data_IF_388010568253
#
_entry.id   IF_388010568253
#
_cell.length_a   1.000
_cell.length_b   1.000
_cell.length_c   1.000
_cell.angle_alpha   90.00
_cell.angle_beta   90.00
_cell.angle_gamma   90.00
#
_symmetry.space_group_name_H-M   'P 1'
#
loop_
_entity.id
_entity.type
_entity.pdbx_description
1 polymer ?
#
# COMPACT_ATOMS: atom_id res chain seq x y z
N UNK A 1 -2.08 8.13 25.86
CA UNK A 1 -1.43 7.10 25.85
C UNK A 1 -0.29 7.75 26.82
N UNK A 2 0.46 6.35 27.16
CA UNK A 2 1.63 6.56 28.55
C UNK A 2 2.65 7.70 27.53
N UNK A 3 3.72 8.40 27.92
CA UNK A 3 4.46 9.19 26.85
C UNK A 3 5.81 8.53 27.03
N UNK A 4 6.00 8.06 25.70
CA UNK A 4 7.21 7.12 25.88
C UNK A 4 8.52 7.44 25.75
N UNK A 5 8.78 9.02 26.02
CA UNK A 5 10.07 9.82 26.32
C UNK A 5 10.03 9.91 28.07
N UNK A 6 9.53 10.27 28.62
CA UNK A 6 9.90 9.99 30.36
C UNK A 6 8.99 8.53 30.86
N UNK A 7 8.05 7.93 30.07
CA UNK A 7 7.24 6.98 30.58
C UNK A 7 6.72 7.16 31.75
N UNK A 8 6.25 8.13 31.66
CA UNK A 8 4.90 8.56 32.62
C UNK A 8 5.25 9.41 33.83
N UNK A 9 6.75 9.62 33.68
CA UNK A 9 7.02 10.25 35.19
C UNK A 9 7.06 11.82 35.38
N UNK A 10 6.51 12.40 33.79
CA UNK A 10 6.53 14.03 33.72
C UNK A 10 7.54 14.47 33.67
N UNK A 11 8.57 14.73 33.67
CA UNK A 11 9.85 14.69 34.04
C UNK A 11 10.86 13.80 33.14
N UNK A 12 11.93 14.76 33.19
CA UNK A 12 13.33 14.15 32.16
C UNK A 12 14.16 14.17 33.20
N UNK A 13 15.18 13.88 33.40
CA UNK A 13 16.16 13.89 33.98
C UNK A 13 17.24 14.02 32.81
N UNK A 14 17.89 15.41 32.93
CA UNK A 14 19.36 15.29 32.70
C UNK A 14 20.27 15.75 33.09
N UNK A 15 21.71 15.00 32.92
CA UNK A 15 22.80 15.41 33.77
C UNK A 15 23.18 16.55 32.74
N UNK A 16 23.57 17.58 33.59
CA UNK A 16 24.19 18.51 32.57
C UNK A 16 25.73 18.80 33.67
N UNK A 17 27.10 19.03 32.75
CA UNK A 17 28.13 19.47 33.35
C UNK A 17 28.18 20.51 34.06
N UNK A 18 28.33 20.49 34.74
CA UNK A 18 28.57 22.01 36.25
C UNK A 18 30.36 22.75 35.92
N UNK A 19 30.66 22.74 34.77
CA UNK A 19 31.57 22.67 33.97
C UNK A 19 31.93 24.51 33.20
N UNK A 20 33.00 24.72 32.66
CA UNK A 20 33.20 25.78 32.03
C UNK A 20 32.19 25.85 30.99
N UNK A 21 30.96 26.78 30.66
CA UNK A 21 30.31 26.84 29.45
C UNK A 21 31.03 26.69 28.23
N UNK A 22 32.30 26.49 28.13
CA UNK A 22 32.29 27.09 26.82
C UNK A 22 33.06 25.89 26.26
N UNK A 23 33.40 24.60 27.02
CA UNK A 23 34.50 23.32 27.17
C UNK A 23 33.23 22.25 25.62
N UNK A 24 33.75 22.05 24.95
CA UNK A 24 33.44 21.16 24.11
C UNK A 24 32.82 19.56 25.17
N UNK A 25 31.40 19.07 25.15
CA UNK A 25 31.05 17.51 25.79
C UNK A 25 31.38 16.38 25.46
N UNK A 26 32.09 16.91 24.15
CA UNK A 26 32.88 15.24 23.46
C UNK A 26 34.03 14.94 23.98
N UNK A 27 34.71 15.93 25.07
CA UNK A 27 35.88 15.72 25.03
C UNK A 27 36.34 15.69 27.05
N UNK A 28 35.33 15.04 27.36
CA UNK A 28 35.36 14.84 29.15
C UNK A 28 34.85 13.39 29.04
N UNK A 29 35.88 11.89 29.34
CA UNK A 29 35.21 10.39 29.79
C UNK A 29 33.93 10.56 31.03
N UNK A 30 33.18 10.12 30.91
CA UNK A 30 31.27 9.89 31.52
C UNK A 30 31.67 9.65 32.68
N UNK A 31 32.77 8.89 33.23
CA UNK A 31 33.12 8.29 34.64
C UNK A 31 34.21 8.91 35.54
N UNK A 32 34.83 10.34 35.36
CA UNK A 32 35.59 10.49 36.61
C UNK A 32 35.61 11.06 37.14
N UNK A 33 34.57 12.15 37.36
CA UNK A 33 34.29 13.28 38.36
C UNK A 33 32.59 13.15 38.42
N UNK A 34 32.00 12.79 39.43
CA UNK A 34 30.35 13.08 39.92
C UNK A 34 30.28 14.44 40.49
N UNK A 35 31.16 14.70 40.57
CA UNK A 35 30.85 16.52 41.25
C UNK A 35 30.44 17.61 40.33
N UNK A 36 31.26 17.31 39.05
CA UNK A 36 31.12 18.14 38.03
C UNK A 36 29.86 17.58 37.37
N UNK A 37 28.64 16.79 37.31
CA UNK A 37 27.42 16.75 36.92
C UNK A 37 26.12 17.13 38.13
N UNK A 38 25.72 17.86 37.50
CA UNK A 38 24.55 18.21 38.54
C UNK A 38 23.29 17.72 37.58
N UNK A 39 22.27 16.90 38.21
CA UNK A 39 20.62 16.50 37.80
C UNK A 39 20.36 17.32 37.86
N UNK A 40 19.62 18.26 36.21
CA UNK A 40 18.81 18.97 36.11
C UNK A 40 17.30 17.98 35.95
N UNK A 41 16.42 18.79 36.59
CA UNK A 41 14.78 17.96 36.86
C UNK A 41 14.04 18.99 35.91
N UNK A 42 14.00 18.87 34.57
CA UNK A 42 12.86 19.68 33.68
C UNK A 42 11.90 19.16 33.63
N UNK A 43 10.89 19.33 33.21
CA UNK A 43 9.26 19.01 32.30
C UNK A 43 9.42 18.21 30.91
N UNK A 44 9.58 16.79 30.91
CA UNK A 44 9.54 16.02 29.59
C UNK A 44 9.07 17.15 28.39
N UNK A 45 9.79 17.63 27.51
CA UNK A 45 9.63 18.32 26.30
C UNK A 45 8.54 17.75 25.57
N UNK A 46 8.00 16.22 25.79
CA UNK A 46 7.41 16.18 24.67
C UNK A 46 5.59 15.88 25.14
N UNK A 47 5.65 15.99 26.46
CA UNK A 47 4.29 15.37 27.32
C UNK A 47 4.23 16.97 27.94
N UNK A 48 5.16 17.84 27.92
CA UNK A 48 5.27 19.27 28.87
C UNK A 48 4.90 19.14 30.29
N UNK A 49 5.58 17.94 30.92
CA UNK A 49 4.60 17.75 32.37
C UNK A 49 3.56 17.16 32.59
N UNK A 50 2.43 16.90 31.51
CA UNK A 50 1.69 15.46 31.88
C UNK A 50 1.13 14.53 32.03
N UNK A 51 2.72 13.85 31.25
CA UNK A 51 2.98 12.07 31.25
C UNK A 51 2.32 10.97 30.85
N UNK A 52 1.29 11.89 29.66
CA UNK A 52 0.59 11.35 28.93
C UNK A 52 0.61 12.34 27.11
N UNK A 53 0.62 11.64 26.35
CA UNK A 53 0.68 12.73 24.94
C UNK A 53 -1.05 11.75 24.49
N UNK A 54 -1.83 13.01 23.41
CA UNK A 54 -2.86 12.74 22.94
C UNK A 54 -2.39 11.55 21.68
N UNK A 55 -2.58 10.53 21.80
CA UNK A 55 -2.80 9.84 20.43
C UNK A 55 -4.40 9.54 19.87
N UNK A 56 -3.61 10.78 18.50
CA UNK A 56 -4.40 10.19 17.58
C UNK A 56 -4.43 8.69 16.76
N UNK A 57 -5.76 8.02 16.79
CA UNK A 57 -5.80 7.10 15.92
C UNK A 57 -6.98 7.44 15.00
N UNK A 58 -6.29 6.85 14.01
CA UNK A 58 -7.31 7.27 12.55
C UNK A 58 -8.34 5.81 12.70
N UNK A 59 -9.18 5.84 12.22
CA UNK A 59 -10.25 5.45 12.42
C UNK A 59 -10.96 5.66 11.52
N UNK A 60 -10.78 4.08 10.23
CA UNK A 60 -11.39 3.95 8.92
C UNK A 60 -12.71 3.94 8.97
N UNK A 61 -14.10 4.71 8.80
CA UNK A 61 -15.00 4.51 8.70
C UNK A 61 -15.52 4.10 7.26
N UNK A 62 -16.39 2.84 6.99
CA UNK A 62 -16.56 2.42 5.90
C UNK A 62 -18.49 3.32 5.56
N UNK A 63 -17.99 4.19 5.15
CA UNK A 63 -19.16 4.74 4.32
C UNK A 63 -20.06 3.92 2.79
N UNK A 64 -21.21 3.83 2.67
CA UNK A 64 -21.86 3.11 1.70
C UNK A 64 -20.64 3.57 0.15
N UNK A 65 -20.99 2.65 -0.64
CA UNK A 65 -20.15 3.74 -2.02
C UNK A 65 -20.74 2.63 -3.08
N UNK A 66 -20.98 3.09 -3.93
CA UNK A 66 -22.08 2.70 -5.35
C UNK A 66 -20.92 1.67 -5.95
N UNK A 67 -19.19 1.84 -5.81
CA UNK A 67 -18.29 0.98 -6.67
C UNK A 67 -18.31 -0.76 -5.90
N UNK A 68 -19.18 -0.61 -4.55
CA UNK A 68 -19.44 -2.04 -3.91
C UNK A 68 -20.66 -3.07 -5.03
N UNK A 69 -21.27 -1.98 -5.20
CA UNK A 69 -22.67 -2.27 -6.41
C UNK A 69 -21.76 -2.57 -7.72
N UNK A 70 -21.09 -1.99 -7.68
CA UNK A 70 -20.24 -2.52 -9.28
C UNK A 70 -19.43 -3.68 -9.54
N UNK A 71 -18.80 -3.72 -8.23
CA UNK A 71 -18.00 -4.99 -8.04
C UNK A 71 -18.43 -6.25 -7.43
N UNK A 72 -20.00 -6.17 -7.09
CA UNK A 72 -20.89 -7.06 -6.75
C UNK A 72 -21.21 -7.33 -8.54
N UNK A 73 -21.59 -6.61 -9.38
CA UNK A 73 -21.86 -6.85 -10.67
C UNK A 73 -20.80 -7.30 -11.74
N UNK A 74 -19.79 -7.14 -11.76
CA UNK A 74 -18.45 -7.51 -12.26
C UNK A 74 -18.23 -8.82 -11.66
N UNK A 75 -18.18 -9.09 -10.30
CA UNK A 75 -18.31 -10.49 -9.76
C UNK A 75 -18.82 -11.64 -10.23
N UNK A 76 -20.36 -11.05 -10.29
CA UNK A 76 -21.14 -12.32 -11.03
C UNK A 76 -20.62 -12.23 -12.41
N UNK A 77 -20.37 -11.38 -13.36
CA UNK A 77 -20.26 -11.31 -14.78
C UNK A 77 -18.75 -12.49 -14.43
N UNK A 78 -17.90 -12.19 -13.89
CA UNK A 78 -16.52 -12.85 -14.13
C UNK A 78 -16.85 -14.48 -13.19
N UNK A 79 -17.94 -14.68 -12.79
CA UNK A 79 -18.25 -16.04 -12.10
C UNK A 79 -17.96 -17.12 -12.79
N UNK A 80 -18.11 -17.19 -13.88
CA UNK A 80 -18.23 -18.56 -14.54
C UNK A 80 -16.62 -18.70 -15.27
N UNK A 81 -15.51 -17.46 -14.82
CA UNK A 81 -14.25 -17.56 -15.26
C UNK A 81 -13.28 -18.18 -14.12
N UNK A 82 -14.12 -17.88 -13.01
CA UNK A 82 -13.71 -18.34 -11.48
C UNK A 82 -12.19 -17.92 -10.91
N UNK A 83 -11.81 -16.89 -11.74
CA UNK A 83 -10.79 -16.05 -11.56
C UNK A 83 -11.01 -14.53 -11.58
N UNK A 84 -10.58 -13.65 -10.64
CA UNK A 84 -10.23 -12.25 -11.02
C UNK A 84 -9.18 -11.89 -9.91
N UNK A 85 -8.51 -10.88 -10.58
CA UNK A 85 -7.48 -10.13 -10.10
C UNK A 85 -8.31 -8.60 -9.98
N UNK A 86 -7.93 -8.34 -8.35
CA UNK A 86 -9.08 -7.01 -7.68
C UNK A 86 -7.50 -6.18 -7.12
N UNK A 87 -7.21 -4.69 -7.70
CA UNK A 87 -6.56 -3.75 -7.07
C UNK A 87 -7.28 -2.56 -6.08
N UNK A 88 -6.57 -2.43 -5.06
CA UNK A 88 -6.95 -1.20 -4.23
C UNK A 88 -6.03 -0.38 -3.80
N UNK A 89 -6.11 0.91 -4.18
CA UNK A 89 -4.71 1.75 -3.93
C UNK A 89 -4.83 1.82 -2.69
N UNK A 90 -5.78 1.86 -1.44
CA UNK A 90 -5.44 2.19 -0.35
C UNK A 90 -6.26 1.05 0.85
N UNK A 91 -5.50 0.48 1.66
CA UNK A 91 -5.81 -0.34 2.93
C UNK A 91 -7.32 -0.61 2.95
N UNK A 92 -8.29 0.54 3.03
CA UNK A 92 -9.32 0.19 3.27
C UNK A 92 -10.62 -0.35 1.85
N UNK A 93 -9.68 0.44 0.73
CA UNK A 93 -10.40 0.14 -0.27
C UNK A 93 -10.05 -1.63 -0.46
N UNK A 94 -8.92 -2.30 0.20
CA UNK A 94 -8.62 -3.65 -0.40
C UNK A 94 -9.40 -4.39 0.96
N UNK A 95 -9.85 -4.26 2.46
CA UNK A 95 -10.07 -4.88 3.19
C UNK A 95 -11.66 -4.48 2.60
N UNK A 96 -12.45 -3.48 1.57
CA UNK A 96 -13.80 -3.56 1.35
C UNK A 96 -13.98 -3.95 0.12
N UNK A 97 -12.92 -4.54 -0.98
CA UNK A 97 -12.98 -5.77 -1.93
C UNK A 97 -13.27 -7.02 -1.24
N UNK A 98 -12.15 -7.38 -0.17
CA UNK A 98 -12.19 -8.50 0.39
C UNK A 98 -13.61 -9.07 1.31
N UNK A 99 -14.31 -8.18 1.89
CA UNK A 99 -15.36 -8.48 2.58
C UNK A 99 -16.95 -8.56 1.16
N UNK A 100 -16.47 -7.92 0.22
CA UNK A 100 -17.32 -8.43 -0.95
C UNK A 100 -17.44 -9.40 -1.57
N UNK A 101 -16.05 -10.05 -2.07
CA UNK A 101 -16.09 -11.14 -2.57
C UNK A 101 -16.20 -12.12 -1.52
N UNK A 102 -16.25 -12.06 -0.22
CA UNK A 102 -16.28 -12.96 0.51
C UNK A 102 -17.95 -13.02 0.93
N UNK A 103 -18.66 -12.20 0.84
CA UNK A 103 -20.34 -12.16 0.42
C UNK A 103 -21.08 -12.78 -0.85
N UNK A 104 -20.03 -12.74 -1.70
CA UNK A 104 -20.40 -13.20 -3.04
C UNK A 104 -19.49 -14.70 -3.28
N UNK A 105 -19.61 -15.25 -2.35
CA UNK A 105 -19.37 -16.76 -2.07
C UNK A 105 -17.97 -16.86 -2.30
N UNK A 106 -16.89 -15.85 -3.16
CA UNK A 106 -15.37 -15.82 -3.53
C UNK A 106 -14.43 -16.27 -2.61
N UNK A 107 -13.65 -17.35 -2.90
CA UNK A 107 -12.70 -17.58 -2.00
C UNK A 107 -11.17 -16.59 -2.04
N UNK A 108 -10.80 -15.82 -1.15
CA UNK A 108 -10.08 -14.58 -1.28
C UNK A 108 -8.70 -15.11 -1.27
N UNK A 109 -7.47 -14.67 -1.86
CA UNK A 109 -6.15 -14.33 -1.69
C UNK A 109 -5.90 -13.04 -1.42
N UNK A 110 -5.72 -12.67 -0.54
CA UNK A 110 -5.46 -10.83 0.06
C UNK A 110 -3.55 -10.71 0.35
N UNK A 111 -3.20 -9.95 -0.42
CA UNK A 111 -1.88 -9.10 0.67
C UNK A 111 -2.33 -7.78 0.77
N UNK A 112 -1.94 -7.65 2.10
CA UNK A 112 -1.79 -6.53 2.98
C UNK A 112 -0.86 -6.12 3.33
N UNK A 113 0.10 -4.68 3.40
CA UNK A 113 1.07 -4.76 4.29
C UNK A 113 2.01 -5.54 3.92
N UNK A 114 2.06 -5.90 3.24
CA UNK A 114 2.95 -7.39 3.06
C UNK A 114 2.98 -8.56 3.66
N UNK A 115 1.88 -8.74 4.21
CA UNK A 115 0.87 -9.78 4.58
C UNK A 115 0.25 -10.22 3.79
N UNK A 116 0.65 -12.17 4.04
CA UNK A 116 -0.67 -12.93 2.98
C UNK A 116 -1.75 -13.79 4.09
N UNK A 117 -2.69 -13.82 2.95
CA UNK A 117 -3.67 -14.71 4.16
C UNK A 117 -4.60 -14.83 3.21
N UNK A 118 -5.03 -16.26 3.23
CA UNK A 118 -6.01 -16.88 2.32
C UNK A 118 -7.93 -17.38 3.09
N UNK A 119 -8.64 -17.55 2.62
CA UNK A 119 -9.60 -18.01 3.02
C UNK A 119 -9.85 -19.70 3.05
N UNK A 120 -8.95 -20.30 2.03
CA UNK A 120 -8.78 -21.78 1.63
C UNK A 120 -8.23 -22.25 2.53
N UNK A 121 -7.55 -21.75 3.57
CA UNK A 121 -6.40 -22.15 4.89
C UNK A 121 -5.72 -22.96 4.27
N UNK A 122 -5.19 -22.47 3.00
CA UNK A 122 -3.93 -23.32 2.60
C UNK A 122 -2.53 -22.47 2.59
N UNK A 123 -1.77 -23.45 2.42
CA UNK A 123 -0.28 -22.29 2.05
C UNK A 123 0.09 -21.63 0.97
N UNK A 124 0.71 -20.37 1.32
CA UNK A 124 0.97 -19.40 0.45
C UNK A 124 1.26 -19.84 -0.80
N UNK A 125 1.89 -21.45 -1.26
CA UNK A 125 2.30 -21.25 -2.27
C UNK A 125 1.24 -22.12 -3.01
N UNK A 126 0.09 -23.02 -2.24
CA UNK A 126 -0.85 -24.35 -2.42
C UNK A 126 -1.85 -22.86 -3.18
N UNK A 127 -2.46 -22.15 -2.11
CA UNK A 127 -2.88 -21.28 -2.74
C UNK A 127 -3.21 -20.25 -4.14
N UNK A 128 -1.52 -20.08 -4.56
CA UNK A 128 -1.28 -19.26 -5.75
C UNK A 128 -1.13 -20.61 -7.03
N UNK A 129 -0.83 -21.35 -6.48
CA UNK A 129 -1.23 -22.98 -7.53
C UNK A 129 -2.65 -22.87 -7.62
N UNK A 130 -3.69 -23.34 -6.92
CA UNK A 130 -5.06 -23.09 -6.79
C UNK A 130 -5.49 -21.86 -7.42
N UNK A 131 -4.61 -20.64 -7.67
CA UNK A 131 -5.68 -19.86 -8.57
C UNK A 131 -5.12 -19.94 -10.04
N UNK A 132 -3.54 -20.34 -10.03
CA UNK A 132 -3.25 -20.39 -11.60
C UNK A 132 -3.99 -22.03 -12.63
N UNK A 133 -4.54 -22.69 -11.83
CA UNK A 133 -5.01 -23.82 -12.21
C UNK A 133 -6.61 -24.54 -11.66
N UNK A 134 -7.01 -23.40 -12.43
CA UNK A 134 -8.96 -23.48 -12.03
C UNK A 134 -9.37 -24.63 -12.93
N UNK A 135 -8.84 -25.41 -14.09
CA UNK A 135 -9.38 -26.85 -13.82
C UNK A 135 -9.02 -27.51 -13.30
N UNK A 136 -7.77 -27.52 -12.03
CA UNK A 136 -8.00 -28.65 -11.29
C UNK A 136 -8.84 -27.86 -9.80
N UNK A 137 -8.85 -27.15 -9.69
CA UNK A 137 -9.60 -26.36 -8.60
C UNK A 137 -10.87 -25.76 -9.04
N UNK A 138 -11.68 -26.46 -8.77
CA UNK A 138 -13.39 -25.70 -8.86
C UNK A 138 -14.02 -24.33 -8.43
N UNK A 139 -13.32 -23.75 -7.97
CA UNK A 139 -13.57 -22.49 -6.90
C UNK A 139 -13.26 -21.58 -7.47
N UNK A 140 -14.35 -20.15 -7.41
CA UNK A 140 -14.14 -18.49 -7.79
C UNK A 140 -13.37 -18.33 -6.62
N UNK A 141 -11.65 -18.05 -6.79
CA UNK A 141 -10.89 -17.50 -5.73
C UNK A 141 -10.73 -15.79 -6.99
N UNK A 142 -10.94 -15.03 -6.16
CA UNK A 142 -10.27 -13.25 -6.11
C UNK A 142 -8.96 -13.32 -5.50
N UNK A 143 -8.10 -12.56 -6.25
CA UNK A 143 -6.94 -12.41 -5.96
C UNK A 143 -6.64 -10.70 -5.14
N UNK A 144 -6.77 -10.49 -4.28
CA UNK A 144 -6.88 -8.85 -3.80
C UNK A 144 -5.66 -8.41 -2.89
N UNK A 145 -5.39 -7.24 -3.61
CA UNK A 145 -4.31 -6.20 -3.02
C UNK A 145 -4.01 -4.86 -3.58
N UNK A 146 -3.02 -4.46 -2.62
CA UNK A 146 -2.59 -3.22 -3.06
C UNK A 146 -1.33 -3.82 -4.63
N UNK A 147 -1.44 -2.44 -5.87
CA UNK A 147 -0.64 -3.12 -6.56
C UNK A 147 0.50 -3.21 -6.69
N UNK A 148 1.41 -1.66 -5.42
CA UNK A 148 2.67 -2.41 -5.39
C UNK A 148 3.14 -3.54 -4.78
N UNK A 149 2.02 -4.07 -3.62
CA UNK A 149 2.36 -5.30 -3.03
C UNK A 149 2.57 -6.72 -3.53
N UNK A 150 1.68 -6.71 -5.11
CA UNK A 150 1.83 -7.44 -6.08
C UNK A 150 3.16 -7.58 -7.06
N UNK A 151 4.13 -6.66 -6.09
CA UNK A 151 4.78 -6.52 -7.07
C UNK A 151 6.21 -7.76 -7.06
N UNK A 152 6.19 -8.71 -6.62
CA UNK A 152 6.92 -9.82 -6.34
C UNK A 152 6.90 -11.01 -6.87
N UNK A 153 7.10 -11.18 -8.10
CA UNK A 153 7.28 -12.52 -8.89
C UNK A 153 6.29 -13.12 -9.24
N UNK A 154 4.89 -12.53 -8.85
CA UNK A 154 3.72 -13.11 -8.77
C UNK A 154 3.11 -13.66 -10.68
N UNK A 155 2.65 -14.49 -11.28
CA UNK A 155 2.01 -14.76 -12.27
C UNK A 155 0.72 -14.83 -11.45
N UNK A 156 -0.52 -14.13 -12.69
CA UNK A 156 -1.93 -14.08 -11.99
C UNK A 156 -2.52 -14.96 -13.37
N UNK A 157 -1.85 -15.13 -14.74
CA UNK A 157 -2.53 -15.30 -15.75
C UNK A 157 -3.36 -16.09 -16.33
N UNK A 158 -4.01 -16.62 -15.23
CA UNK A 158 -5.59 -17.15 -14.93
C UNK A 158 -6.39 -16.36 -14.92
N UNK A 159 -6.40 -15.35 -14.89
CA UNK A 159 -7.36 -14.14 -14.49
C UNK A 159 -7.78 -13.71 -15.87
N UNK A 160 -9.03 -13.27 -16.39
CA UNK A 160 -9.89 -12.58 -17.54
C UNK A 160 -9.25 -11.70 -17.13
N UNK A 161 -9.65 -10.63 -16.03
CA UNK A 161 -9.79 -9.52 -16.09
C UNK A 161 -8.89 -8.93 -14.73
N UNK A 162 -8.44 -7.34 -14.64
CA UNK A 162 -8.07 -7.08 -13.50
C UNK A 162 -9.00 -5.94 -13.29
N UNK A 163 -9.38 -5.65 -12.19
CA UNK A 163 -10.67 -4.74 -11.41
C UNK A 163 -9.97 -3.54 -10.94
N UNK A 164 -9.73 -2.65 -11.20
CA UNK A 164 -8.79 -0.95 -10.00
C UNK A 164 -10.33 -0.89 -9.65
N UNK A 165 -10.00 -1.12 -8.06
CA UNK A 165 -11.51 -1.18 -7.33
C UNK A 165 -10.94 0.79 -6.99
N UNK A 166 -10.31 0.89 -6.63
CA UNK A 166 -9.16 2.44 -6.63
C UNK A 166 -7.98 2.54 -6.67
N UNK A 167 -7.44 3.69 -7.46
CA UNK A 167 -5.74 3.50 -7.99
C UNK A 167 -5.08 4.98 -6.71
N UNK A 168 -3.54 4.62 -6.46
CA UNK A 168 -2.92 5.23 -6.15
C UNK A 168 -1.86 6.25 -6.97
N UNK A 169 -1.20 7.03 -6.51
CA UNK A 169 -0.26 7.92 -7.76
C UNK A 169 0.62 7.44 -8.33
N UNK A 170 1.21 6.31 -7.99
CA UNK A 170 1.88 5.13 -8.61
C UNK A 170 1.90 4.26 -9.98
N UNK A 171 2.23 5.45 -11.14
CA UNK A 171 1.86 4.45 -12.17
C UNK A 171 3.19 3.30 -12.16
N UNK A 172 4.21 3.35 -11.55
CA UNK A 172 5.36 1.82 -11.64
C UNK A 172 4.28 0.80 -10.99
N UNK A 173 4.11 1.06 -10.33
CA UNK A 173 3.35 0.33 -9.45
C UNK A 173 1.90 -0.54 -10.42
N UNK A 174 1.46 0.28 -10.82
CA UNK A 174 -0.01 0.08 -11.82
C UNK A 174 0.73 -0.70 -13.36
N UNK A 175 1.77 -0.66 -14.08
CA UNK A 175 1.95 -1.16 -14.86
C UNK A 175 2.81 -2.37 -14.61
N UNK A 176 3.68 -2.31 -13.33
CA UNK A 176 4.34 -3.62 -12.94
C UNK A 176 2.80 -4.87 -12.79
N UNK A 177 1.80 -4.39 -11.88
CA UNK A 177 0.56 -5.08 -11.49
C UNK A 177 -0.44 -5.52 -12.83
N UNK A 178 0.05 -5.03 -14.25
CA UNK A 178 -0.79 -5.41 -15.43
C UNK A 178 0.18 -6.42 -16.05
N UNK A 179 1.43 -6.34 -15.87
CA UNK A 179 2.36 -7.19 -16.12
C UNK A 179 2.36 -8.91 -15.58
N UNK A 180 1.58 -8.86 -13.89
CA UNK A 180 1.10 -10.08 -13.95
C UNK A 180 0.14 -10.77 -14.64
N UNK A 181 -0.50 -10.48 -14.95
CA UNK A 181 -2.08 -10.99 -16.31
C UNK A 181 -1.10 -10.99 -17.28
N UNK A 182 -0.18 -9.97 -18.03
CA UNK A 182 0.22 -9.94 -19.16
C UNK A 182 1.80 -10.55 -19.58
N UNK A 183 1.63 -12.09 -19.11
CA UNK A 183 2.51 -12.99 -19.35
C UNK A 183 2.56 -14.27 -20.19
N UNK A 184 3.66 -14.68 -20.31
CA UNK A 184 3.46 -15.93 -21.08
C UNK A 184 3.20 -17.19 -20.29
N UNK A 185 2.14 -17.77 -21.01
CA UNK A 185 0.97 -18.74 -20.17
C UNK A 185 -0.33 -18.35 -19.80
N UNK A 186 -0.75 -17.06 -20.29
CA UNK A 186 -2.08 -15.69 -20.39
C UNK A 186 -3.21 -17.88 -21.26
N UNK A 187 -3.83 -17.77 -19.87
CA UNK A 187 -5.35 -18.70 -20.22
C UNK A 187 -6.25 -17.86 -21.37
N UNK A 188 -6.19 -16.78 -21.16
CA UNK A 188 -7.22 -16.04 -21.80
C UNK A 188 -6.59 -14.95 -23.24
N UNK A 189 -7.00 -15.03 -24.22
CA UNK A 189 -6.25 -14.22 -25.19
C UNK A 189 -5.97 -12.58 -24.91
N UNK A 190 -7.12 -12.34 -24.29
CA UNK A 190 -7.31 -10.60 -24.07
C UNK A 190 -7.68 -10.76 -22.54
N UNK A 191 -6.82 -9.83 -21.53
CA UNK A 191 -7.44 -9.66 -20.31
C UNK A 191 -8.12 -8.42 -20.28
N UNK A 192 -8.99 -8.05 -20.15
CA UNK A 192 -9.41 -6.79 -19.62
C UNK A 192 -9.30 -6.38 -18.34
N UNK A 193 -8.92 -4.69 -18.54
CA UNK A 193 -8.23 -4.13 -17.59
C UNK A 193 -9.68 -3.05 -17.01
N UNK A 194 -10.43 -3.43 -16.29
CA UNK A 194 -11.68 -2.35 -15.59
C UNK A 194 -10.72 -1.46 -14.14
N UNK A 195 -11.49 -0.41 -14.32
CA UNK A 195 -11.15 0.82 -13.34
C UNK A 195 -12.44 1.79 -13.09
N UNK A 196 -12.61 1.41 -11.55
CA UNK A 196 -14.12 1.75 -11.10
C UNK A 196 -13.71 3.28 -10.96
N UNK A 197 -14.65 4.42 -11.39
CA UNK A 197 -14.80 5.65 -11.01
C UNK A 197 -16.07 6.01 -10.22
N UNK A 198 -15.92 6.66 -8.88
CA UNK A 198 -17.00 7.21 -8.30
C UNK A 198 -16.98 8.54 -8.47
N UNK A 199 -15.85 9.24 -7.72
CA UNK A 199 -15.51 10.59 -7.45
C UNK A 199 -14.74 11.14 -8.67
N UNK A 200 -14.71 12.85 -9.15
CA UNK A 200 -13.70 13.79 -9.90
C UNK A 200 -12.55 13.01 -9.68
N UNK A 201 -11.64 12.92 -8.55
CA UNK A 201 -10.75 12.22 -7.60
C UNK A 201 -10.26 11.04 -8.54
N UNK A 202 -11.40 10.33 -9.03
CA UNK A 202 -11.04 8.84 -8.91
C UNK A 202 -10.13 8.97 -10.76
N UNK A 203 -11.12 9.96 -11.69
CA UNK A 203 -10.62 10.65 -12.89
C UNK A 203 -9.21 10.83 -13.09
N UNK A 204 -9.22 12.31 -12.24
CA UNK A 204 -8.13 12.83 -12.12
C UNK A 204 -6.55 11.67 -11.77
N UNK A 205 -7.12 11.06 -10.60
CA UNK A 205 -5.71 9.85 -10.57
C UNK A 205 -5.39 9.06 -11.75
N UNK A 206 -6.38 8.75 -12.72
CA UNK A 206 -5.99 7.91 -13.66
C UNK A 206 -5.56 8.66 -14.43
N UNK A 207 -5.90 9.80 -15.50
CA UNK A 207 -5.59 10.74 -16.03
C UNK A 207 -3.89 10.95 -15.52
N UNK A 208 -3.56 11.28 -14.29
CA UNK A 208 -2.17 11.30 -13.79
C UNK A 208 -1.42 10.02 -14.18
N UNK A 209 -1.91 8.72 -13.82
CA UNK A 209 -1.62 7.88 -13.93
C UNK A 209 -0.68 7.29 -15.35
N UNK A 210 -1.85 7.93 -16.29
CA UNK A 210 -1.92 7.49 -18.04
C UNK A 210 -0.62 8.77 -18.42
N UNK A 211 -0.50 10.17 -18.26
CA UNK A 211 0.49 10.62 -18.59
C UNK A 211 1.73 9.98 -18.00
N UNK A 212 1.86 10.11 -16.80
CA UNK A 212 3.37 9.30 -16.12
C UNK A 212 3.56 7.86 -16.90
N UNK A 213 2.47 6.96 -17.30
CA UNK A 213 2.91 5.82 -18.13
C UNK A 213 3.25 6.37 -20.07
N UNK A 214 2.52 7.05 -20.42
CA UNK A 214 2.88 7.62 -21.85
C UNK A 214 4.34 8.34 -21.33
N UNK A 215 5.06 9.17 -20.77
CA UNK A 215 6.09 9.39 -20.28
C UNK A 215 7.10 8.75 -20.34
N UNK A 216 6.76 7.19 -19.28
CA UNK A 216 8.20 6.18 -19.46
C UNK A 216 8.22 5.51 -20.46
N UNK A 217 6.88 5.54 -21.51
CA UNK A 217 7.23 4.90 -22.81
C UNK A 217 7.82 5.16 -23.55
N UNK A 218 8.45 6.31 -23.34
CA UNK A 218 9.02 7.82 -24.65
C UNK A 218 10.25 6.99 -24.78
N UNK A 219 10.99 6.77 -25.59
CA UNK A 219 12.55 6.68 -25.94
C UNK A 219 13.11 7.73 -25.99
N UNK A 220 14.66 7.14 -26.03
CA UNK A 220 15.61 8.42 -26.08
C UNK A 220 15.64 9.52 -27.57
N UNK A 221 15.14 8.48 -28.39
CA UNK A 221 15.10 8.57 -30.06
C UNK A 221 13.61 10.01 -30.33
N UNK A 222 12.36 9.75 -29.22
CA UNK A 222 11.41 10.62 -28.85
C UNK A 222 11.41 11.69 -28.71
N UNK A 223 12.40 12.04 -27.30
CA UNK A 223 12.50 12.80 -26.40
C UNK A 223 13.54 13.82 -27.44
N UNK A 224 14.52 13.38 -28.05
CA UNK A 224 15.30 13.87 -29.15
C UNK A 224 14.43 14.69 -30.17
N UNK A 225 13.73 13.77 -30.93
CA UNK A 225 12.37 14.89 -31.45
C UNK A 225 11.69 15.45 -30.89
N UNK A 226 11.23 15.62 -30.04
CA UNK A 226 10.54 16.39 -28.86
C UNK A 226 11.59 17.18 -28.55
N UNK A 227 12.40 17.39 -28.26
CA UNK A 227 13.30 18.19 -28.41
C UNK A 227 13.84 19.63 -29.56
N UNK A 228 14.08 18.71 -30.89
CA UNK A 228 14.15 19.37 -31.57
C UNK A 228 13.06 19.66 -32.65
N UNK A 229 11.84 19.38 -32.19
CA UNK A 229 10.60 20.25 -32.76
C UNK A 229 9.86 21.12 -32.30
N UNK A 230 10.74 21.66 -30.94
CA UNK A 230 10.93 23.03 -30.55
C UNK A 230 9.01 22.94 -29.36
N UNK A 231 8.48 21.88 -29.53
CA UNK A 231 7.31 22.20 -28.20
C UNK A 231 7.77 21.74 -26.77
N UNK A 232 7.89 23.17 -26.70
CA UNK A 232 7.69 23.71 -24.86
C UNK A 232 5.67 23.25 -24.86
N UNK A 233 6.15 21.95 -23.93
CA UNK A 233 4.66 22.04 -23.09
C UNK A 233 4.74 23.04 -22.13
N UNK A 234 3.75 23.24 -21.50
CA UNK A 234 3.68 24.35 -20.44
C UNK A 234 2.77 23.57 -19.25
#
# INVERSE_FOLDING_TARGET
EKCDLCDGSKVRKEWMFAGDADADPIDYPVCSHPTLWSEEIQPCPKCQGKGSVDSFRRIAVQVPCVKEDALRELLEEYADYQRVVIYGGFTGSVDRCVETAKKMDWDVISVREGVWTNTMGMEKLDALEAFQNPKQHDRKIAFIGHPGAAGMGLTLTASPCIIYYSNDFNAESRIQSEDRIHRAGLIHDHPTIIDLFHLDTDEYIFNNLKKKRDLQSLTLGDLTQFIQNGERTV
#
